data_IF_875407780179
#
_entry.id   IF_875407780179
#
_cell.length_a   1.000
_cell.length_b   1.000
_cell.length_c   1.000
_cell.angle_alpha   90.00
_cell.angle_beta   90.00
_cell.angle_gamma   90.00
#
_symmetry.space_group_name_H-M   'P 1'
#
loop_
_entity.id
_entity.type
_entity.pdbx_description
1 polymer ?
#
# COMPACT_ATOMS: atom_id res chain seq x y z
N UNK A 1 26.87 -11.01 12.57
CA UNK A 1 26.42 -10.28 11.13
C UNK A 1 24.80 -10.13 11.36
N UNK A 2 23.92 -10.61 12.48
CA UNK A 2 22.72 -10.21 12.26
C UNK A 2 21.74 -9.11 13.10
N UNK A 3 22.72 -8.22 13.07
CA UNK A 3 22.35 -6.63 13.84
C UNK A 3 22.12 -5.56 12.69
N UNK A 4 22.41 -5.55 11.65
CA UNK A 4 21.96 -4.16 10.74
C UNK A 4 20.50 -4.07 10.18
N UNK A 5 19.91 -5.36 9.67
CA UNK A 5 18.79 -5.83 8.75
C UNK A 5 17.89 -5.94 9.91
N UNK A 6 17.81 -6.54 11.03
CA UNK A 6 16.95 -6.79 12.10
C UNK A 6 16.44 -5.37 12.40
N UNK A 7 17.62 -4.76 12.73
CA UNK A 7 17.27 -2.92 13.65
C UNK A 7 16.21 -1.96 12.09
N UNK A 8 16.93 -2.26 11.09
CA UNK A 8 15.87 -1.74 10.12
C UNK A 8 15.10 -2.11 9.62
N UNK A 9 14.54 -3.35 9.95
CA UNK A 9 13.09 -4.05 9.57
C UNK A 9 12.20 -3.79 11.02
N UNK A 10 12.98 -3.46 12.20
CA UNK A 10 12.68 -3.15 13.31
C UNK A 10 11.92 -1.56 13.32
N UNK A 11 12.87 -0.71 12.90
CA UNK A 11 12.52 0.57 12.82
C UNK A 11 11.50 1.05 11.72
N UNK A 12 11.73 0.22 10.54
CA UNK A 12 10.40 0.48 9.66
C UNK A 12 9.44 -0.48 9.85
N UNK A 13 8.97 -0.81 10.51
CA UNK A 13 7.93 -1.81 11.18
C UNK A 13 7.39 -0.44 12.24
N UNK A 14 8.19 -0.28 13.02
CA UNK A 14 7.07 0.86 14.61
C UNK A 14 7.05 2.32 13.74
N UNK A 15 7.68 2.44 12.76
CA UNK A 15 7.21 4.06 11.79
C UNK A 15 6.07 3.37 11.41
N UNK A 16 5.78 2.34 10.35
CA UNK A 16 4.08 1.95 9.97
C UNK A 16 3.36 2.10 10.79
N UNK A 17 3.28 1.01 11.96
CA UNK A 17 2.74 1.02 13.14
C UNK A 17 2.07 2.54 13.65
N UNK A 18 3.13 3.72 14.10
CA UNK A 18 3.06 4.90 14.34
C UNK A 18 1.82 5.62 13.24
N UNK A 19 2.12 5.19 11.84
CA UNK A 19 1.32 5.99 10.66
C UNK A 19 0.14 5.14 10.54
N UNK A 20 -0.20 3.76 11.11
CA UNK A 20 -1.16 3.20 11.15
C UNK A 20 -2.44 3.93 12.79
N UNK A 21 -1.51 4.41 13.46
CA UNK A 21 -2.45 5.01 14.67
C UNK A 21 -2.95 5.74 14.84
N UNK A 22 -1.92 7.23 13.54
CA UNK A 22 -2.08 8.15 13.67
C UNK A 22 -3.24 8.38 12.19
N UNK A 23 -3.71 7.19 11.87
CA UNK A 23 -4.44 7.14 10.38
C UNK A 23 -4.16 7.72 9.47
N UNK A 24 -2.62 8.37 9.04
CA UNK A 24 -1.52 8.80 7.85
C UNK A 24 -1.67 7.87 6.82
N UNK A 25 -1.54 8.22 5.97
CA UNK A 25 -1.21 7.82 4.54
C UNK A 25 0.64 8.07 4.47
N UNK A 26 1.05 6.81 3.45
CA UNK A 26 2.93 6.88 3.76
C UNK A 26 3.59 6.28 2.32
N UNK A 27 4.46 6.59 2.67
CA UNK A 27 5.69 6.30 1.29
C UNK A 27 7.00 5.78 1.56
N UNK A 28 6.85 4.82 1.71
CA UNK A 28 8.30 3.54 2.68
C UNK A 28 8.94 3.49 0.72
N UNK A 29 10.50 4.38 0.49
CA UNK A 29 10.72 4.74 -0.35
C UNK A 29 12.28 3.92 -0.02
N UNK A 30 12.44 3.15 1.11
CA UNK A 30 14.05 2.65 1.21
C UNK A 30 14.65 1.70 0.26
N UNK A 31 15.55 1.34 0.06
CA UNK A 31 16.35 0.80 -1.01
C UNK A 31 15.85 -0.77 -1.33
N UNK A 32 16.11 -1.29 -2.57
CA UNK A 32 15.81 -2.48 -2.81
C UNK A 32 16.20 -3.67 -1.88
N UNK A 33 15.91 -4.81 -1.52
CA UNK A 33 16.27 -5.67 -1.23
C UNK A 33 16.41 -5.15 0.65
N UNK A 34 16.05 -4.19 1.39
CA UNK A 34 16.18 -3.52 2.93
C UNK A 34 14.47 -4.48 3.94
N UNK A 35 13.98 -5.36 2.40
CA UNK A 35 12.73 -6.15 3.23
C UNK A 35 11.98 -5.10 3.29
N UNK A 36 11.33 -4.19 3.10
CA UNK A 36 9.96 -3.63 2.87
C UNK A 36 8.61 -4.29 2.93
N UNK A 37 8.81 -5.27 2.32
CA UNK A 37 7.74 -6.61 2.10
C UNK A 37 7.82 -7.05 3.18
N UNK A 38 8.63 -7.63 3.49
CA UNK A 38 8.57 -8.51 5.26
C UNK A 38 7.99 -7.13 6.48
N UNK A 39 8.51 -6.27 6.47
CA UNK A 39 7.65 -5.01 7.47
C UNK A 39 6.72 -5.09 7.11
N UNK A 40 5.93 -4.97 5.85
CA UNK A 40 4.58 -4.86 5.20
C UNK A 40 3.47 -6.02 6.16
N UNK A 41 4.27 -7.19 5.81
CA UNK A 41 3.43 -8.63 5.85
C UNK A 41 3.69 -8.18 7.50
N UNK A 42 4.49 -8.16 8.89
CA UNK A 42 4.34 -7.94 9.88
C UNK A 42 3.87 -6.62 10.56
N UNK A 43 3.80 -5.74 10.17
CA UNK A 43 2.56 -4.74 10.32
C UNK A 43 1.35 -5.32 10.15
N UNK A 44 0.84 -6.10 9.12
CA UNK A 44 -0.31 -6.93 8.64
C UNK A 44 -0.61 -7.73 9.70
N UNK A 45 0.16 -9.11 10.36
CA UNK A 45 -0.22 -9.60 11.51
C UNK A 45 -0.22 -9.27 12.40
N UNK A 46 0.64 -7.88 12.88
CA UNK A 46 0.15 -7.44 13.64
C UNK A 46 -1.02 -7.12 14.58
N UNK A 47 -1.62 -6.08 13.22
CA UNK A 47 -3.01 -5.54 13.24
C UNK A 47 -3.70 -6.82 13.04
N UNK A 48 -3.88 -7.58 12.93
CA UNK A 48 -4.48 -8.48 12.38
C UNK A 48 -4.48 -9.44 13.89
N UNK A 49 -3.37 -9.00 14.89
CA UNK A 49 -3.54 -9.90 16.23
C UNK A 49 -4.12 -8.74 16.77
N UNK A 50 -3.74 -7.43 17.06
CA UNK A 50 -4.25 -6.91 17.71
C UNK A 50 -5.79 -6.54 17.63
N UNK A 51 -6.03 -6.07 16.53
CA UNK A 51 -7.27 -5.41 16.43
C UNK A 51 -8.96 -6.29 16.36
N UNK A 52 -8.63 -7.89 16.07
CA UNK A 52 -9.84 -8.43 16.99
C UNK A 52 -10.53 -8.90 15.75
N UNK A 53 -10.90 -7.91 14.47
CA UNK A 53 -12.02 -7.51 13.91
C UNK A 53 -12.01 -7.91 12.84
N UNK A 54 -13.15 -9.00 12.64
CA UNK A 54 -13.11 -10.44 11.59
C UNK A 54 -13.65 -9.50 10.65
N UNK A 55 -14.19 -8.49 10.38
CA UNK A 55 -14.36 -7.84 8.80
C UNK A 55 -13.65 -6.74 8.21
N UNK A 56 -12.33 -6.86 8.76
CA UNK A 56 -11.08 -5.76 8.42
C UNK A 56 -10.35 -6.28 7.44
N UNK A 57 -10.70 -6.21 5.93
CA UNK A 57 -9.96 -6.56 4.62
C UNK A 57 -8.51 -5.48 4.30
N UNK A 58 -7.54 -6.25 4.03
CA UNK A 58 -6.14 -5.61 3.78
C UNK A 58 -5.81 -6.22 2.69
N UNK A 59 -5.40 -4.96 1.77
CA UNK A 59 -5.03 -5.11 0.26
C UNK A 59 -3.81 -5.22 0.51
N UNK A 60 -2.72 -6.20 0.11
CA UNK A 60 -1.01 -6.22 -0.49
C UNK A 60 -1.43 -6.28 -1.89
N UNK A 61 -0.61 -5.28 -2.76
CA UNK A 61 -0.88 -5.59 -4.13
C UNK A 61 0.98 -5.47 -4.14
N UNK A 62 1.34 -7.00 -4.61
CA UNK A 62 2.72 -7.40 -5.04
C UNK A 62 2.49 -7.65 -6.81
N UNK A 63 4.03 -7.11 -7.50
CA UNK A 63 4.50 -7.34 -8.86
C UNK A 63 4.59 -8.94 -8.33
N UNK A 64 3.97 -10.06 -9.26
CA UNK A 64 4.14 -10.93 -9.33
C UNK A 64 5.97 -11.58 -9.35
N UNK A 65 5.74 -12.50 -8.43
CA UNK A 65 7.05 -13.15 -9.16
C UNK A 65 7.19 -14.59 -9.29
N UNK A 66 5.48 -14.92 -9.43
CA UNK A 66 5.34 -16.23 -9.59
C UNK A 66 3.97 -16.33 -10.46
N UNK A 67 3.85 -17.03 -11.72
CA UNK A 67 2.61 -17.34 -12.61
C UNK A 67 1.44 -18.35 -11.84
N UNK A 68 2.27 -18.67 -11.13
CA UNK A 68 1.30 -20.26 -10.71
C UNK A 68 0.06 -19.58 -9.57
N UNK A 69 0.57 -18.49 -9.02
CA UNK A 69 -0.36 -17.81 -7.88
C UNK A 69 -1.72 -17.62 -8.63
N UNK A 70 -2.12 -17.23 -9.90
CA UNK A 70 -3.11 -16.72 -10.21
C UNK A 70 -4.35 -17.23 -10.60
N UNK A 71 -4.04 -18.70 -10.55
CA UNK A 71 -5.45 -19.46 -10.69
C UNK A 71 -6.25 -19.83 -9.41
N UNK A 72 -4.94 -19.65 -7.99
CA UNK A 72 -5.74 -19.87 -6.66
C UNK A 72 -6.03 -18.09 -6.76
N UNK A 73 -5.94 -17.44 -6.89
CA UNK A 73 -6.24 -16.25 -6.91
C UNK A 73 -7.85 -15.52 -7.28
N UNK A 74 -7.78 -16.19 -8.56
CA UNK A 74 -9.08 -16.09 -9.42
C UNK A 74 -9.87 -17.35 -8.98
N UNK A 75 -9.78 -18.57 -8.31
CA UNK A 75 -10.67 -19.43 -7.91
C UNK A 75 -11.32 -18.95 -6.70
N UNK A 76 -10.29 -18.37 -5.55
CA UNK A 76 -10.17 -17.67 -4.58
C UNK A 76 -11.63 -16.03 -4.67
N UNK A 77 -11.68 -15.55 -5.66
CA UNK A 77 -12.34 -14.69 -6.18
C UNK A 77 -13.81 -15.18 -6.50
N UNK A 78 -13.64 -16.23 -6.74
CA UNK A 78 -15.11 -16.42 -7.55
C UNK A 78 -15.79 -17.46 -6.59
N UNK A 79 -15.07 -18.12 -5.59
CA UNK A 79 -16.04 -19.18 -4.76
C UNK A 79 -16.23 -18.70 -3.46
N UNK A 80 -15.37 -17.83 -2.97
CA UNK A 80 -14.94 -17.11 -1.31
C UNK A 80 -15.01 -15.84 -1.17
N UNK A 81 -15.05 -15.08 -2.32
CA UNK A 81 -15.05 -13.82 -1.85
C UNK A 81 -15.90 -12.83 -0.87
N UNK A 82 -17.11 -12.97 -1.40
CA UNK A 82 -18.19 -12.54 -0.84
C UNK A 82 -18.81 -13.05 0.11
N UNK A 83 -18.02 -13.82 0.90
CA UNK A 83 -18.52 -14.67 2.27
C UNK A 83 -18.02 -13.85 3.32
N UNK A 84 -19.14 -13.58 4.53
CA UNK A 84 -18.12 -12.31 5.46
C UNK A 84 -17.16 -12.94 6.29
N UNK A 85 -16.29 -12.19 6.67
CA UNK A 85 -14.96 -12.76 7.41
C UNK A 85 -14.14 -14.23 6.41
N UNK A 86 -14.25 -13.68 5.30
CA UNK A 86 -13.50 -14.93 4.05
C UNK A 86 -12.12 -15.13 4.31
N UNK A 87 -11.73 -13.68 4.47
CA UNK A 87 -10.24 -13.52 4.39
C UNK A 87 -9.69 -12.09 5.23
N UNK A 88 -8.79 -11.60 6.40
CA UNK A 88 -9.03 -10.95 6.37
C UNK A 88 -7.52 -9.38 5.37
N UNK A 89 -6.62 -11.07 4.93
CA UNK A 89 -5.73 -9.93 4.04
C UNK A 89 -5.87 -10.81 3.17
N UNK A 90 -6.04 -9.78 2.14
CA UNK A 90 -6.27 -10.24 -0.02
C UNK A 90 -4.36 -10.15 0.06
N UNK A 91 -4.05 -11.15 -0.76
CA UNK A 91 -2.57 -10.45 -1.53
C UNK A 91 -2.61 -11.06 -2.99
N UNK A 92 -2.32 -9.87 -3.52
CA UNK A 92 -3.02 -9.99 -5.18
C UNK A 92 -1.99 -9.21 -6.08
N UNK A 93 -2.10 -9.50 -7.33
CA UNK A 93 -1.20 -9.07 -8.48
C UNK A 93 -1.96 -7.73 -8.84
N UNK A 94 -1.21 -6.66 -9.67
CA UNK A 94 -1.78 -5.43 -10.35
C UNK A 94 -2.56 -6.09 -11.76
N UNK A 95 -2.01 -7.01 -12.06
CA UNK A 95 -2.69 -7.73 -13.54
C UNK A 95 -3.97 -7.82 -13.36
N UNK A 96 -3.85 -9.51 -12.22
CA UNK A 96 -5.23 -9.68 -11.36
C UNK A 96 -6.41 -8.71 -11.24
N UNK A 97 -6.04 -7.56 -10.53
CA UNK A 97 -6.69 -6.49 -10.15
C UNK A 97 -7.30 -5.67 -11.25
N UNK A 98 -6.58 -5.73 -12.26
CA UNK A 98 -7.09 -4.69 -13.52
C UNK A 98 -8.63 -5.98 -13.81
N UNK A 99 -7.94 -7.13 -14.32
CA UNK A 99 -8.84 -8.19 -14.70
C UNK A 99 -10.33 -7.97 -14.26
N UNK A 100 -10.43 -8.28 -12.75
CA UNK A 100 -11.13 -8.24 -11.64
C UNK A 100 -11.77 -7.07 -10.91
N UNK A 101 -11.02 -5.58 -11.02
CA UNK A 101 -11.42 -4.57 -10.68
C UNK A 101 -13.02 -4.16 -10.10
N UNK A 102 -13.90 -4.65 -10.51
CA UNK A 102 -15.23 -4.54 -10.47
C UNK A 102 -15.62 -5.56 -8.76
N UNK A 103 -15.35 -6.70 -8.67
CA UNK A 103 -14.97 -7.10 -7.52
C UNK A 103 -14.16 -6.55 -6.51
N UNK A 104 -13.08 -6.21 -6.54
CA UNK A 104 -12.26 -5.14 -5.53
C UNK A 104 -12.81 -4.17 -5.26
N UNK A 105 -13.53 -3.26 -5.90
CA UNK A 105 -14.09 -2.41 -5.83
C UNK A 105 -15.52 -2.83 -5.11
N UNK A 106 -15.90 -3.38 -5.07
CA UNK A 106 -17.47 -3.67 -4.08
C UNK A 106 -16.88 -3.49 -2.83
N UNK A 107 -15.62 -4.19 -2.48
CA UNK A 107 -15.02 -4.39 -1.31
C UNK A 107 -14.35 -3.03 -0.90
N UNK A 108 -14.89 -2.95 0.69
CA UNK A 108 -14.38 -1.72 1.38
C UNK A 108 -13.39 -2.18 2.35
N UNK A 109 -11.61 -1.59 1.75
CA UNK A 109 -10.35 -2.07 2.12
C UNK A 109 -10.30 -0.84 2.90
N UNK A 110 -9.85 -1.28 4.22
CA UNK A 110 -9.24 -0.59 5.58
C UNK A 110 -7.56 -0.02 5.23
N UNK A 111 -6.68 -0.54 4.03
CA UNK A 111 -5.74 -0.60 3.53
C UNK A 111 -5.13 -1.15 2.80
N UNK A 112 -4.54 -0.45 1.69
CA UNK A 112 -4.54 -0.46 0.48
C UNK A 112 -2.72 -0.55 0.48
N UNK A 113 -2.10 -1.83 0.32
CA UNK A 113 -0.55 -1.43 0.28
C UNK A 113 -0.01 -1.93 -1.41
N UNK A 114 1.25 -0.74 -1.59
CA UNK A 114 1.22 -1.38 -3.19
C UNK A 114 2.65 -1.50 -2.94
N UNK A 115 3.05 -2.70 -3.61
CA UNK A 115 4.58 -2.75 -4.18
C UNK A 115 5.20 -2.14 -5.36
N UNK A 116 6.41 -1.79 -5.30
CA UNK A 116 6.82 -1.19 -6.41
C UNK A 116 5.95 -0.03 -7.28
N UNK A 117 5.87 0.90 -6.62
CA UNK A 117 4.76 1.52 -6.56
C UNK A 117 5.38 2.95 -7.82
N UNK A 118 6.81 2.68 -8.53
CA UNK A 118 6.95 2.93 -9.75
C UNK A 118 6.26 2.04 -10.86
N UNK A 119 5.68 1.42 -10.76
CA UNK A 119 4.18 1.00 -11.59
C UNK A 119 3.04 1.58 -12.12
N UNK A 120 2.90 2.52 -10.81
CA UNK A 120 1.85 3.39 -10.97
C UNK A 120 1.56 4.77 -11.09
N UNK A 121 2.98 5.26 -11.66
CA UNK A 121 3.52 6.84 -12.09
C UNK A 121 2.66 7.61 -13.30
N UNK A 122 2.24 6.62 -13.83
CA UNK A 122 1.49 7.28 -14.67
C UNK A 122 -0.16 7.44 -14.67
N UNK A 123 -1.15 8.74 -14.30
CA UNK A 123 -2.13 8.94 -13.57
C UNK A 123 -3.09 9.17 -14.89
N UNK A 124 -2.14 9.03 -16.22
CA UNK A 124 -3.28 8.31 -17.41
C UNK A 124 -3.77 7.32 -17.79
N UNK A 125 -2.62 5.98 -16.63
CA UNK A 125 -2.96 4.80 -17.31
C UNK A 125 -4.41 3.86 -16.41
N UNK A 126 -4.82 3.27 -17.39
CA UNK A 126 -5.89 2.39 -17.06
C UNK A 126 -5.76 1.40 -15.20
N UNK A 127 -4.47 1.22 -15.33
CA UNK A 127 -3.80 0.93 -13.93
C UNK A 127 -4.58 1.48 -12.88
N UNK A 128 -3.63 3.01 -13.24
CA UNK A 128 -4.21 4.38 -11.60
C UNK A 128 -5.33 4.23 -11.18
N UNK A 129 -6.07 4.52 -12.75
CA UNK A 129 -7.79 5.12 -12.68
C UNK A 129 -8.34 3.90 -12.09
N UNK A 130 -8.43 2.55 -12.13
CA UNK A 130 -8.66 1.58 -11.70
C UNK A 130 -8.24 1.59 -10.13
N UNK A 131 -7.24 1.66 -9.75
CA UNK A 131 -7.22 1.83 -8.52
C UNK A 131 -7.58 2.76 -7.55
N UNK A 132 -7.44 3.88 -8.15
CA UNK A 132 -7.99 5.24 -7.65
C UNK A 132 -9.08 5.09 -7.40
N UNK A 133 -10.30 4.42 -7.97
CA UNK A 133 -11.63 4.41 -7.67
C UNK A 133 -11.86 3.09 -6.57
N UNK A 134 -10.76 2.73 -6.01
CA UNK A 134 -11.10 1.74 -5.04
C UNK A 134 -11.35 2.21 -3.54
N UNK A 135 -12.50 1.75 -3.32
CA UNK A 135 -12.67 2.26 -1.15
C UNK A 135 -12.13 1.78 -0.58
N UNK A 136 -10.92 2.62 -0.29
CA UNK A 136 -10.08 1.71 0.56
C UNK A 136 -9.50 3.60 1.76
N UNK A 137 -9.62 3.41 3.18
CA UNK A 137 -9.95 4.48 3.89
C UNK A 137 -8.11 4.82 3.99
N UNK A 138 -7.26 3.80 3.57
CA UNK A 138 -5.60 4.40 4.18
C UNK A 138 -4.81 3.95 3.24
N UNK A 139 -3.83 4.51 2.41
CA UNK A 139 -3.26 4.24 1.08
C UNK A 139 -2.33 4.12 2.00
N UNK A 140 -0.59 2.95 1.18
CA UNK A 140 1.00 2.47 1.63
C UNK A 140 1.08 2.33 0.65
N UNK A 141 2.57 3.32 0.05
CA UNK A 141 3.14 2.86 -1.06
C UNK A 141 4.68 2.92 -0.66
N UNK A 142 4.98 1.19 -1.69
CA UNK A 142 6.48 0.59 -0.84
C UNK A 142 7.13 1.47 -2.61
N UNK A 143 8.00 1.73 -2.69
CA UNK A 143 9.08 2.42 -3.97
C UNK A 143 10.51 1.64 -3.01
N UNK A 144 11.17 1.03 -4.27
CA UNK A 144 12.64 1.30 -3.96
C UNK A 144 13.74 2.03 -5.10
N UNK A 145 12.78 2.79 -5.96
CA UNK A 145 13.55 3.78 -6.76
C UNK A 145 12.90 5.19 -6.11
N UNK A 146 14.32 6.19 -6.68
CA UNK A 146 14.12 7.81 -5.82
C UNK A 146 12.45 8.25 -7.17
N UNK A 147 12.25 8.66 -5.72
CA UNK A 147 10.88 9.89 -6.51
C UNK A 147 11.29 11.00 -7.42
N UNK A 148 12.29 11.12 -8.20
CA UNK A 148 13.01 11.95 -8.08
C UNK A 148 12.99 12.58 -9.97
N UNK A 149 12.06 11.66 -10.78
CA UNK A 149 12.84 11.89 -12.35
C UNK A 149 11.28 12.80 -12.62
N UNK A 150 10.34 13.04 -11.99
CA UNK A 150 9.72 14.68 -12.49
C UNK A 150 8.17 14.55 -11.42
N UNK A 151 8.05 16.05 -11.17
CA UNK A 151 7.45 16.84 -10.65
C UNK A 151 5.91 15.89 -10.93
N UNK A 152 6.21 15.48 -12.44
CA UNK A 152 4.43 14.35 -12.37
C UNK A 152 4.26 13.32 -11.78
N UNK A 153 5.46 12.84 -11.93
CA UNK A 153 5.41 11.50 -11.33
C UNK A 153 4.76 11.87 -9.75
N UNK A 154 5.42 12.83 -8.63
CA UNK A 154 5.36 13.07 -8.05
C UNK A 154 4.06 12.95 -7.75
N UNK A 155 3.57 13.89 -7.89
CA UNK A 155 1.77 14.73 -8.45
C UNK A 155 1.02 13.11 -8.47
N UNK A 156 1.17 12.41 -9.66
CA UNK A 156 0.30 11.11 -9.45
C UNK A 156 0.23 10.23 -8.14
N UNK A 157 1.72 10.11 -7.49
CA UNK A 157 0.93 9.45 -6.60
C UNK A 157 0.58 10.16 -5.04
N UNK A 158 0.76 11.54 -4.96
CA UNK A 158 0.34 12.41 -4.31
C UNK A 158 -1.08 12.07 -4.21
N UNK A 159 -2.13 12.68 -5.34
CA UNK A 159 -3.22 12.70 -5.37
C UNK A 159 -3.80 11.15 -5.61
N UNK A 160 -2.72 9.88 -6.12
CA UNK A 160 -3.11 8.53 -5.19
C UNK A 160 -3.39 8.70 -3.86
N UNK A 161 -2.69 9.11 -3.05
CA UNK A 161 -2.64 8.39 -1.68
C UNK A 161 -3.90 9.22 -0.96
N UNK A 162 -4.16 10.78 -1.42
CA UNK A 162 -5.22 11.49 -1.03
C UNK A 162 -6.32 12.04 -1.83
N UNK A 163 -7.07 11.17 -2.59
CA UNK A 163 -7.85 11.42 -3.18
C UNK A 163 -8.91 12.71 -3.25
N UNK A 164 -9.68 12.60 -1.98
CA UNK A 164 -10.61 13.57 -1.27
C UNK A 164 -9.83 14.90 -0.79
N UNK A 165 -8.44 14.88 -0.48
CA UNK A 165 -8.19 16.17 0.16
C UNK A 165 -7.90 17.40 -0.86
N UNK A 166 -7.82 17.02 -2.09
CA UNK A 166 -7.84 18.19 -3.08
C UNK A 166 -9.18 18.69 -2.99
N UNK A 167 -9.76 18.52 -2.64
CA UNK A 167 -11.13 19.22 -2.58
C UNK A 167 -11.78 20.39 -1.37
N UNK A 168 -10.37 20.85 -0.58
CA UNK A 168 -10.60 21.87 0.30
C UNK A 168 -9.21 22.19 0.49
N UNK A 169 -9.21 23.32 0.21
CA UNK A 169 -7.62 23.98 0.64
C UNK A 169 -6.47 24.09 1.65
N UNK A 170 -6.81 23.42 2.61
CA UNK A 170 -5.91 23.45 4.11
C UNK A 170 -5.68 22.74 4.84
N UNK A 171 -5.70 20.94 3.83
CA UNK A 171 -5.22 19.90 4.54
C UNK A 171 -3.91 19.36 4.27
N UNK A 172 -2.82 20.02 5.10
CA UNK A 172 -1.52 19.57 5.00
C UNK A 172 -1.33 18.19 4.62
N UNK A 173 -0.78 18.12 3.98
CA UNK A 173 -0.27 16.43 3.33
C UNK A 173 0.92 16.04 4.18
N UNK A 174 1.20 15.22 5.39
CA UNK A 174 2.49 14.61 5.80
C UNK A 174 2.80 13.52 5.04
N UNK A 175 3.85 13.81 3.99
CA UNK A 175 4.34 12.85 2.98
C UNK A 175 5.60 12.45 3.95
N UNK A 176 5.51 11.69 4.83
CA UNK A 176 6.54 10.63 5.66
C UNK A 176 7.80 9.95 4.86
N UNK A 177 8.46 10.43 3.74
CA UNK A 177 9.30 9.41 2.63
C UNK A 177 10.69 8.98 4.17
N UNK A 178 10.90 7.59 4.04
CA UNK A 178 11.87 6.85 4.86
C UNK A 178 13.07 6.52 3.90
N UNK A 179 14.11 6.83 3.84
CA UNK A 179 15.03 6.21 3.12
C UNK A 179 16.19 5.83 4.27
N UNK A 180 15.96 4.61 4.77
CA UNK A 180 16.88 4.07 5.71
C UNK A 180 16.57 4.80 7.10
N UNK A 181 17.63 4.89 7.82
CA UNK A 181 17.31 5.53 9.11
C UNK A 181 16.78 6.72 9.01
N UNK A 182 16.95 7.87 8.20
CA UNK A 182 16.05 8.93 7.82
C UNK A 182 15.23 9.01 7.93
N UNK A 183 13.90 9.67 8.83
CA UNK A 183 13.04 9.89 8.68
C UNK A 183 12.61 11.34 7.81
N UNK A 184 12.63 11.10 6.40
CA UNK A 184 12.41 12.99 6.04
C UNK A 184 10.76 13.10 6.07
N UNK A 185 10.41 13.77 7.00
CA UNK A 185 9.44 14.24 6.81
C UNK A 185 8.78 15.56 6.42
N UNK A 186 8.78 14.96 4.91
CA UNK A 186 8.27 16.25 3.54
C UNK A 186 6.83 16.72 4.05
N UNK A 187 6.96 17.91 4.65
CA UNK A 187 5.65 18.88 4.63
C UNK A 187 5.37 19.16 3.07
N UNK A 188 4.56 18.49 2.30
CA UNK A 188 4.14 19.50 1.70
C UNK A 188 2.82 19.64 1.84
N UNK A 189 3.04 21.25 1.86
CA UNK A 189 1.84 22.32 1.49
C UNK A 189 1.83 22.65 0.15
N UNK A 190 1.34 22.06 -0.41
CA UNK A 190 0.71 22.83 -1.81
C UNK A 190 -0.15 24.06 -1.67
#
# INVERSE_FOLDING_TARGET
IGSDRDVVIHIGLDWLVTMYEKKLNGILADEMGLGKTIQTIALLAHLACEKGNRQTHYCFLSTEKNPNENHTASLFLSQGWTKPNAFHVCITSYKLVLQDHQAFRRKSWRYLILDEAQNIKNFKSQRWQSLLNFNSHRRLLLTGTPLQNSLMELWSLMHFLMPHVFQSHHNCIFIHIVNGVNIFKHLCCL
#
